data_IF_432856896369
#
_entry.id   IF_432856896369
#
_cell.length_a   1.000
_cell.length_b   1.000
_cell.length_c   1.000
_cell.angle_alpha   90.00
_cell.angle_beta   90.00
_cell.angle_gamma   90.00
#
_symmetry.space_group_name_H-M   'P 1'
#
loop_
_entity.id
_entity.type
_entity.pdbx_description
1 polymer ?
#
# COMPACT_ATOMS: atom_id res chain seq x y z
N UNK A 1 22.77 -4.04 -6.73
CA UNK A 1 21.90 -3.63 -5.35
C UNK A 1 20.29 -3.10 -6.08
N UNK A 2 19.25 -2.82 -6.13
CA UNK A 2 18.02 -2.29 -6.28
C UNK A 2 18.14 -1.33 -5.54
N UNK A 3 17.20 -0.10 -6.39
CA UNK A 3 16.97 1.10 -5.56
C UNK A 3 16.03 2.01 -6.37
N UNK A 4 15.13 2.33 -6.18
CA UNK A 4 14.34 3.40 -7.00
C UNK A 4 13.65 4.85 -6.11
N UNK A 5 13.86 5.74 -6.52
CA UNK A 5 13.22 7.08 -5.96
C UNK A 5 12.61 7.55 -6.74
N UNK A 6 11.32 8.01 -5.98
CA UNK A 6 10.37 8.65 -6.88
C UNK A 6 9.97 9.57 -5.94
N UNK A 7 9.61 11.21 -6.75
CA UNK A 7 8.98 12.65 -6.31
C UNK A 7 7.51 12.54 -6.51
N UNK A 8 6.84 12.72 -6.20
CA UNK A 8 5.45 13.05 -6.08
C UNK A 8 5.24 14.49 -6.46
N UNK A 9 4.27 14.76 -7.63
CA UNK A 9 3.68 15.78 -7.48
C UNK A 9 4.43 17.13 -8.71
N UNK A 10 4.45 18.17 -8.66
CA UNK A 10 4.90 19.24 -9.93
C UNK A 10 6.16 19.60 -10.01
N UNK A 11 6.89 19.10 -8.79
CA UNK A 11 8.48 19.82 -8.80
C UNK A 11 9.26 18.95 -9.55
N UNK A 12 9.42 18.93 -10.41
CA UNK A 12 10.19 17.96 -11.70
C UNK A 12 11.87 18.23 -11.43
N UNK A 13 12.36 16.93 -11.73
CA UNK A 13 13.93 17.15 -12.52
C UNK A 13 15.20 16.71 -11.68
N UNK A 14 15.01 16.68 -10.82
CA UNK A 14 16.45 16.05 -10.50
C UNK A 14 17.03 14.84 -10.45
N UNK A 15 18.16 14.87 -11.32
CA UNK A 15 18.49 13.89 -11.68
C UNK A 15 18.52 12.54 -11.09
N UNK A 16 18.42 11.17 -11.22
CA UNK A 16 18.28 9.94 -9.78
C UNK A 16 16.66 10.04 -9.19
N UNK A 17 15.92 10.94 -9.57
CA UNK A 17 14.84 10.53 -9.41
C UNK A 17 13.51 10.20 -10.51
N UNK A 18 12.80 9.76 -10.08
CA UNK A 18 11.26 9.21 -10.87
C UNK A 18 10.53 10.15 -10.92
N UNK A 19 9.83 11.24 -11.43
CA UNK A 19 8.61 11.95 -11.43
C UNK A 19 7.14 11.69 -11.82
N UNK A 20 6.55 11.70 -10.48
CA UNK A 20 5.08 10.56 -10.19
C UNK A 20 4.06 11.86 -10.44
N UNK A 21 3.04 12.39 -11.06
CA UNK A 21 1.91 12.57 -10.99
C UNK A 21 1.09 12.04 -10.86
N UNK A 22 -0.38 12.80 -10.30
CA UNK A 22 -1.40 11.91 -10.28
C UNK A 22 -2.16 10.98 -11.40
N UNK A 23 -2.03 11.08 -12.42
CA UNK A 23 -1.87 10.10 -13.85
C UNK A 23 -1.31 9.12 -13.83
N UNK A 24 -0.39 8.67 -13.11
CA UNK A 24 0.58 7.89 -12.87
C UNK A 24 -0.10 6.39 -12.65
N UNK A 25 -1.01 5.95 -13.25
CA UNK A 25 -1.60 4.80 -12.74
C UNK A 25 -0.77 3.25 -13.10
N UNK A 26 -0.61 2.87 -11.60
CA UNK A 26 0.12 1.29 -12.33
C UNK A 26 -0.46 0.41 -13.52
N UNK A 27 0.91 0.22 -14.29
CA UNK A 27 1.15 -0.76 -14.84
C UNK A 27 1.84 -1.94 -15.19
N UNK A 28 1.97 -3.07 -15.46
CA UNK A 28 3.13 -4.00 -15.33
C UNK A 28 4.11 -3.62 -16.06
N UNK A 29 3.78 -3.08 -17.22
CA UNK A 29 5.26 -2.80 -18.12
C UNK A 29 5.81 -1.40 -17.29
N UNK A 30 5.25 -0.74 -16.82
CA UNK A 30 5.55 0.28 -16.27
C UNK A 30 6.71 0.08 -15.27
N UNK A 31 6.02 -1.13 -14.20
CA UNK A 31 6.42 -1.28 -12.80
C UNK A 31 6.30 -0.52 -11.86
N UNK A 32 5.78 0.53 -11.78
CA UNK A 32 4.87 1.53 -10.56
C UNK A 32 3.74 2.22 -11.01
N UNK A 33 2.94 3.20 -10.17
CA UNK A 33 1.92 3.51 -10.30
C UNK A 33 0.79 3.48 -8.90
N UNK A 34 -0.34 4.24 -9.01
CA UNK A 34 -1.21 4.61 -8.19
C UNK A 34 -2.18 3.42 -8.49
N UNK A 35 -2.35 2.58 -7.57
CA UNK A 35 -3.32 1.44 -7.81
C UNK A 35 -5.20 1.70 -7.81
N UNK A 36 -5.55 1.21 -8.92
CA UNK A 36 -7.46 1.63 -9.11
C UNK A 36 -7.61 0.00 -8.86
N UNK A 37 -9.32 0.34 -9.06
CA UNK A 37 -10.14 -1.29 -8.73
C UNK A 37 -9.55 -1.76 -10.22
N UNK A 38 -10.02 -0.78 -10.74
CA UNK A 38 -9.33 -1.32 -12.59
C UNK A 38 -8.52 -2.30 -12.79
N UNK A 39 -6.98 -1.74 -12.19
CA UNK A 39 -5.82 -2.38 -12.25
C UNK A 39 -5.36 -3.97 -11.73
N UNK A 40 -6.44 -3.17 -10.32
CA UNK A 40 -6.35 -4.84 -9.67
C UNK A 40 -7.17 -5.97 -9.94
N UNK A 41 -8.64 -5.22 -10.66
CA UNK A 41 -9.13 -6.37 -11.19
C UNK A 41 -8.63 -7.48 -12.31
N UNK A 42 -8.22 -6.54 -13.00
CA UNK A 42 -6.67 -7.00 -14.54
C UNK A 42 -5.41 -7.71 -13.80
N UNK A 43 -4.86 -7.61 -13.23
CA UNK A 43 -4.04 -8.43 -12.18
C UNK A 43 -4.70 -9.53 -11.57
N UNK A 44 -6.05 -9.39 -10.75
CA UNK A 44 -6.64 -10.83 -10.20
C UNK A 44 -7.05 -11.80 -11.48
N UNK A 45 -7.20 -11.46 -12.68
CA UNK A 45 -7.68 -11.74 -13.50
C UNK A 45 -6.55 -12.74 -14.37
N UNK A 46 -5.37 -11.67 -14.53
CA UNK A 46 -4.24 -12.10 -14.42
C UNK A 46 -3.57 -13.80 -14.11
N UNK A 47 -3.69 -13.19 -12.73
CA UNK A 47 -3.21 -14.20 -11.34
C UNK A 47 -4.42 -15.47 -11.65
N UNK A 48 -5.22 -15.68 -11.82
CA UNK A 48 -5.98 -16.67 -12.40
C UNK A 48 -5.38 -17.35 -13.26
N UNK A 49 -5.04 -16.93 -14.21
CA UNK A 49 -4.65 -17.61 -15.62
C UNK A 49 -3.07 -17.75 -15.48
N UNK A 50 -2.52 -17.50 -14.65
CA UNK A 50 -1.38 -17.37 -14.58
C UNK A 50 -0.72 -18.16 -12.86
N UNK A 51 -1.05 -19.10 -12.58
CA UNK A 51 -0.57 -20.05 -11.70
C UNK A 51 0.44 -18.96 -10.06
N UNK A 52 1.11 -18.13 -10.74
CA UNK A 52 1.38 -17.17 -10.00
C UNK A 52 1.53 -15.56 -10.21
N UNK A 53 1.02 -15.30 -9.33
CA UNK A 53 0.61 -13.98 -9.20
C UNK A 53 0.30 -12.96 -8.01
N UNK A 54 0.65 -11.70 -7.82
CA UNK A 54 0.80 -10.70 -6.94
C UNK A 54 -0.60 -10.80 -5.74
N UNK A 55 -1.07 -11.20 -4.79
CA UNK A 55 -2.23 -11.28 -3.76
C UNK A 55 -2.65 -9.76 -3.08
N UNK A 56 -0.81 -9.08 -3.33
CA UNK A 56 -1.30 -7.98 -1.96
C UNK A 56 -2.07 -6.76 -2.47
N UNK A 57 -2.69 -6.47 -4.13
CA UNK A 57 -3.69 -5.73 -4.09
C UNK A 57 -5.17 -6.12 -3.84
N UNK A 58 -5.29 -7.47 -3.20
CA UNK A 58 -6.59 -7.48 -2.97
C UNK A 58 -7.35 -7.00 -1.40
N UNK A 59 -6.20 -6.58 -1.09
CA UNK A 59 -6.35 -6.12 0.05
C UNK A 59 -7.31 -5.01 0.76
N UNK A 60 -7.00 -4.10 -0.91
CA UNK A 60 -8.00 -2.48 -0.32
C UNK A 60 -8.84 -2.79 -1.34
N UNK A 61 -9.99 -2.16 -1.19
CA UNK A 61 -10.53 -0.81 -1.88
C UNK A 61 -10.49 0.19 -2.87
N UNK A 62 -10.24 0.28 -3.86
CA UNK A 62 -10.35 1.71 -4.59
C UNK A 62 -11.39 1.89 -5.78
N UNK A 63 -11.31 3.03 -5.98
CA UNK A 63 -12.40 3.58 -7.22
C UNK A 63 -11.54 3.26 -8.75
N UNK A 64 -12.47 2.72 -9.41
CA UNK A 64 -11.91 2.50 -11.17
C UNK A 64 -11.19 3.51 -11.50
N UNK A 65 -11.32 4.29 -10.86
CA UNK A 65 -9.94 5.44 -11.57
C UNK A 65 -9.17 6.49 -10.94
N UNK A 66 -9.72 6.44 -9.47
CA UNK A 66 -9.43 7.45 -8.67
C UNK A 66 -9.54 8.88 -8.84
N UNK A 67 -10.94 9.27 -9.63
CA UNK A 67 -10.94 10.67 -9.98
C UNK A 67 -10.71 11.57 -8.58
N UNK A 68 -10.69 11.26 -7.63
CA UNK A 68 -10.19 12.50 -6.59
C UNK A 68 -8.54 12.45 -6.36
N UNK A 69 -7.89 11.83 -7.13
CA UNK A 69 -6.35 11.90 -6.81
C UNK A 69 -5.78 12.93 -7.55
N UNK A 70 -5.00 13.80 -6.77
CA UNK A 70 -4.40 15.19 -7.49
C UNK A 70 -3.21 15.37 -6.75
N UNK A 71 -2.89 16.05 -7.04
CA UNK A 71 -1.21 16.62 -6.93
C UNK A 71 -1.11 18.23 -6.54
N UNK A 72 -0.16 18.89 -5.70
CA UNK A 72 0.41 20.08 -5.64
C UNK A 72 1.86 20.03 -5.79
N UNK A 73 2.33 20.85 -5.20
CA UNK A 73 3.75 21.14 -4.96
C UNK A 73 4.34 20.55 -3.88
N UNK A 74 3.58 19.83 -3.40
CA UNK A 74 3.81 18.87 -2.09
C UNK A 74 4.04 17.63 -2.19
N UNK A 75 3.01 17.06 -3.30
CA UNK A 75 2.80 15.95 -3.69
C UNK A 75 1.49 15.09 -3.91
N UNK A 76 1.34 13.92 -4.25
CA UNK A 76 -0.39 13.42 -4.69
C UNK A 76 -0.97 13.15 -3.66
N UNK A 77 -1.91 13.50 -3.45
CA UNK A 77 -2.80 13.41 -2.08
C UNK A 77 -4.17 12.72 -2.64
N UNK A 78 -5.22 12.17 -2.31
CA UNK A 78 -6.48 11.69 -2.69
C UNK A 78 -7.32 12.48 -1.39
N UNK A 79 -8.21 12.95 -2.05
CA UNK A 79 -9.37 13.16 -1.18
C UNK A 79 -10.96 12.05 -0.65
N UNK A 80 -9.97 11.68 0.39
CA UNK A 80 -10.91 10.53 0.66
C UNK A 80 -12.31 10.50 0.93
N UNK A 81 -12.84 11.46 1.61
CA UNK A 81 -14.23 11.70 1.86
C UNK A 81 -14.53 11.55 0.54
N UNK A 82 -14.33 12.77 -0.69
CA UNK A 82 -14.83 12.62 -2.07
C UNK A 82 -15.07 11.52 -2.68
N UNK A 83 -13.76 10.68 -2.58
CA UNK A 83 -13.68 9.16 -3.38
C UNK A 83 -15.10 8.11 -2.56
N UNK A 84 -15.01 8.43 -1.42
CA UNK A 84 -16.03 7.76 -0.11
C UNK A 84 -17.60 8.13 -0.68
N UNK A 85 -17.43 9.46 -0.65
CA UNK A 85 -18.76 9.65 -1.42
C UNK A 85 -19.31 9.53 -2.70
N UNK A 86 -18.49 9.53 -3.69
CA UNK A 86 -18.46 8.81 -5.52
C UNK A 86 -18.65 7.56 -5.28
N UNK A 87 -18.00 6.46 -4.39
CA UNK A 87 -18.47 5.11 -4.28
C UNK A 87 -19.64 5.18 -3.76
N UNK A 88 -20.32 5.52 -2.77
CA UNK A 88 -21.71 5.52 -2.01
C UNK A 88 -22.81 5.85 -3.15
N UNK A 89 -22.44 7.31 -4.05
CA UNK A 89 -23.27 7.36 -4.99
C UNK A 89 -23.46 6.00 -6.54
N UNK A 90 -22.30 5.77 -6.31
CA UNK A 90 -22.38 4.65 -7.49
C UNK A 90 -23.04 3.12 -6.91
N UNK A 91 -22.44 2.88 -5.74
CA UNK A 91 -23.02 2.17 -5.34
C UNK A 91 -25.01 1.60 -4.70
N UNK A 92 -25.69 2.91 -4.64
CA UNK A 92 -26.34 3.17 -4.07
C UNK A 92 -26.73 2.86 -2.92
N UNK A 93 -25.94 2.57 -2.31
CA UNK A 93 -25.57 2.23 -0.94
C UNK A 93 -24.53 2.71 0.27
N UNK A 94 -24.88 3.66 1.49
CA UNK A 94 -23.89 4.15 2.41
C UNK A 94 -22.68 2.77 2.82
N UNK A 95 -21.48 3.38 2.80
CA UNK A 95 -20.51 2.64 3.14
C UNK A 95 -20.93 2.62 4.50
N UNK A 96 -20.80 1.45 4.94
CA UNK A 96 -21.41 1.37 6.55
C UNK A 96 -19.70 0.94 7.31
N UNK A 97 -19.52 1.11 7.96
CA UNK A 97 -17.99 2.01 9.37
C UNK A 97 -17.76 3.28 9.30
N UNK A 98 -16.60 3.18 10.39
CA UNK A 98 -16.30 4.47 11.03
C UNK A 98 -14.27 4.11 10.84
N UNK A 99 -13.80 4.97 10.49
CA UNK A 99 -13.91 5.91 9.40
C UNK A 99 -14.12 5.59 8.47
N UNK A 100 -14.47 5.86 7.71
CA UNK A 100 -15.26 6.06 6.56
C UNK A 100 -13.78 6.45 5.02
N UNK A 101 -12.51 6.09 5.34
CA UNK A 101 -11.49 6.57 4.56
C UNK A 101 -10.95 5.53 3.51
N UNK A 102 -10.53 5.81 2.29
CA UNK A 102 -9.83 5.28 1.40
C UNK A 102 -8.62 5.55 1.62
N UNK A 103 -7.77 4.32 1.00
CA UNK A 103 -6.40 4.36 0.92
C UNK A 103 -6.01 4.47 0.32
N UNK A 104 -4.55 5.83 -0.25
CA UNK A 104 -3.63 6.22 -0.85
C UNK A 104 -2.51 5.20 -1.29
N UNK A 105 -2.87 4.18 -2.23
CA UNK A 105 -2.08 3.10 -2.88
C UNK A 105 -1.23 3.25 -3.88
N UNK A 106 0.81 3.24 -3.17
CA UNK A 106 1.50 3.46 -4.86
C UNK A 106 2.25 2.00 -4.61
N UNK A 107 1.98 1.27 -6.01
CA UNK A 107 2.97 -0.07 -6.28
C UNK A 107 4.04 0.24 -6.58
N UNK A 108 5.00 -0.84 -6.58
CA UNK A 108 6.23 -0.65 -7.18
C UNK A 108 6.97 -2.57 -7.51
N UNK A 109 7.12 -2.60 -8.47
CA UNK A 109 7.27 -3.77 -9.09
C UNK A 109 9.05 -4.03 -8.29
N UNK A 110 9.87 -4.63 -8.13
CA UNK A 110 10.78 -5.04 -7.31
C UNK A 110 11.66 -6.13 -8.04
N UNK A 111 12.88 -6.44 -8.33
CA UNK A 111 13.28 -7.25 -9.15
C UNK A 111 12.94 -9.22 -8.76
N UNK A 112 13.34 -9.09 -7.33
CA UNK A 112 12.54 -10.30 -6.72
C UNK A 112 12.72 -10.31 -4.97
N UNK A 113 12.16 -11.31 -4.92
CA UNK A 113 11.90 -11.57 -3.33
C UNK A 113 12.87 -11.35 -2.54
N UNK A 114 12.74 -10.86 -1.49
CA UNK A 114 13.54 -10.23 -0.17
C UNK A 114 12.89 -9.47 0.74
N UNK A 115 14.29 -8.61 1.64
CA UNK A 115 13.77 -7.66 2.34
C UNK A 115 13.97 -5.96 1.45
N UNK A 116 13.26 -5.00 1.61
CA UNK A 116 13.20 -3.66 1.43
C UNK A 116 13.30 -2.98 2.40
N UNK A 117 14.18 -1.94 2.83
CA UNK A 117 14.01 -0.69 3.07
C UNK A 117 12.96 0.37 2.78
N UNK A 118 11.80 0.83 2.90
CA UNK A 118 11.33 1.89 2.17
C UNK A 118 11.13 3.23 3.07
N UNK A 119 12.06 4.16 2.73
CA UNK A 119 11.08 5.66 3.41
C UNK A 119 10.80 6.31 2.94
N UNK A 120 9.41 7.01 3.61
CA UNK A 120 8.22 7.26 3.05
C UNK A 120 8.83 9.10 3.45
N UNK A 121 8.15 9.93 2.63
CA UNK A 121 8.01 11.40 2.74
C UNK A 121 6.77 11.50 2.53
N UNK A 122 6.31 12.87 3.69
CA UNK A 122 4.64 13.06 3.22
C UNK A 122 5.23 14.70 3.95
N UNK A 123 4.70 15.25 3.25
CA UNK A 123 4.73 17.15 3.26
C UNK A 123 3.53 17.56 3.23
N UNK A 124 3.04 18.23 4.36
CA UNK A 124 1.46 18.70 4.29
C UNK A 124 1.86 20.14 4.82
N UNK A 125 1.57 21.52 4.80
CA UNK A 125 1.51 22.51 5.13
C UNK A 125 0.04 22.75 6.53
N UNK A 126 -0.82 21.94 6.56
CA UNK A 126 -1.64 21.58 7.67
C UNK A 126 -1.21 20.11 7.77
N UNK A 127 -1.78 20.19 9.27
CA UNK A 127 -1.97 19.23 10.46
C UNK A 127 -3.19 18.10 9.78
N UNK A 128 -2.25 17.03 9.25
CA UNK A 128 -3.23 15.68 8.41
C UNK A 128 -3.90 14.82 9.61
N UNK A 129 -3.39 15.39 11.14
CA UNK A 129 -4.31 14.11 12.22
C UNK A 129 -3.57 12.84 12.26
N UNK A 130 -4.78 12.03 12.43
CA UNK A 130 -4.18 10.40 12.51
C UNK A 130 -3.91 9.92 11.29
N UNK A 131 -2.34 9.16 10.95
CA UNK A 131 -2.67 8.90 9.92
C UNK A 131 -2.11 6.90 10.22
N UNK A 132 -2.60 6.28 9.03
CA UNK A 132 -1.95 4.87 8.95
C UNK A 132 -0.92 4.39 7.90
N UNK A 133 -0.05 4.28 8.47
CA UNK A 133 0.80 3.50 6.86
C UNK A 133 0.85 1.95 7.07
N UNK A 134 0.13 1.37 5.91
CA UNK A 134 0.38 -0.41 5.01
C UNK A 134 1.62 -0.20 4.29
N UNK A 135 2.42 -1.59 4.30
CA UNK A 135 2.53 -2.35 3.32
C UNK A 135 2.18 -3.29 3.22
N UNK A 136 2.34 -4.05 1.69
CA UNK A 136 2.22 -5.69 1.20
C UNK A 136 0.53 -5.79 1.42
N UNK A 137 0.79 -7.22 2.00
CA UNK A 137 -0.97 -7.33 2.46
C UNK A 137 -1.64 -6.60 3.60
N UNK A 138 -1.34 -5.79 3.69
CA UNK A 138 -1.75 -4.78 5.07
C UNK A 138 -1.12 -5.57 6.26
N UNK A 139 -0.18 -4.95 6.38
CA UNK A 139 1.12 -5.30 7.31
C UNK A 139 0.83 -3.74 7.49
N UNK A 140 0.38 -3.72 8.76
CA UNK A 140 0.70 -1.86 9.83
C UNK A 140 2.22 -1.82 9.59
N UNK A 141 2.70 -0.66 9.44
CA UNK A 141 4.14 -0.39 9.43
C UNK A 141 3.63 1.04 10.86
N UNK A 142 3.11 2.29 10.59
CA UNK A 142 2.76 3.50 11.13
C UNK A 142 1.26 3.76 11.90
N UNK A 143 1.46 3.87 12.91
CA UNK A 143 0.11 4.49 13.43
C UNK A 143 0.54 5.91 14.57
N UNK A 144 -0.19 6.63 14.03
CA UNK A 144 -0.16 8.23 14.95
C UNK A 144 -0.35 9.23 14.34
N UNK A 145 -0.07 10.49 14.68
CA UNK A 145 -0.34 11.84 14.63
C UNK A 145 0.58 12.60 13.53
N UNK A 146 0.43 12.71 12.84
CA UNK A 146 1.17 13.54 11.42
C UNK A 146 1.02 15.13 11.59
N UNK A 147 1.49 16.34 11.85
CA UNK A 147 1.70 17.49 12.25
C UNK A 147 1.99 18.17 10.40
N UNK A 148 1.83 19.40 10.15
CA UNK A 148 2.48 20.22 9.60
C UNK A 148 3.67 20.11 9.34
N UNK A 149 4.49 20.31 8.46
CA UNK A 149 5.49 20.47 8.00
C UNK A 149 6.38 18.72 6.89
N UNK A 150 7.42 18.53 7.40
CA UNK A 150 8.06 17.17 6.67
C UNK A 150 7.99 16.12 7.62
N UNK A 151 7.24 14.99 7.22
CA UNK A 151 6.98 13.84 7.96
C UNK A 151 8.05 12.82 6.90
N UNK A 152 8.98 11.80 7.79
CA UNK A 152 9.97 10.65 7.50
C UNK A 152 9.98 9.92 8.08
N UNK A 153 9.27 9.17 7.19
CA UNK A 153 9.28 7.05 7.81
C UNK A 153 9.67 6.31 7.44
N UNK A 154 10.69 5.49 8.04
CA UNK A 154 11.44 4.34 7.26
C UNK A 154 11.27 3.15 8.63
N UNK A 155 10.69 2.11 6.97
CA UNK A 155 10.50 0.72 7.83
C UNK A 155 10.56 -0.24 6.78
N UNK A 156 10.88 -1.55 7.24
CA UNK A 156 11.22 -2.68 6.29
C UNK A 156 10.53 -4.00 5.92
N UNK A 157 9.82 -3.96 4.84
CA UNK A 157 9.37 -5.07 3.98
C UNK A 157 9.54 -6.47 3.67
N UNK A 158 8.78 -7.60 3.97
CA UNK A 158 9.52 -8.40 3.38
C UNK A 158 8.50 -8.88 2.09
N UNK A 159 9.03 -8.88 0.97
CA UNK A 159 8.52 -9.58 -0.22
C UNK A 159 8.47 -11.36 -0.86
N UNK A 160 7.62 -11.89 -0.22
CA UNK A 160 7.41 -13.38 -0.23
C UNK A 160 6.29 -13.51 -1.02
N UNK A 161 6.31 -14.97 -1.74
CA UNK A 161 5.28 -15.73 -1.91
C UNK A 161 4.44 -16.21 -0.95
N UNK A 162 3.35 -16.62 -1.24
CA UNK A 162 2.50 -16.97 -0.33
C UNK A 162 1.71 -18.62 -0.99
N UNK A 163 0.94 -19.35 -0.16
CA UNK A 163 0.03 -20.31 -0.48
C UNK A 163 -1.16 -20.10 0.11
N UNK A 164 -2.10 -19.40 -0.12
CA UNK A 164 -3.34 -19.31 0.87
C UNK A 164 -3.97 -20.65 1.38
N UNK A 165 -4.51 -20.29 2.54
CA UNK A 165 -5.11 -21.35 3.26
C UNK A 165 -6.09 -22.42 1.87
N UNK A 166 -6.27 -23.37 1.81
CA UNK A 166 -7.14 -24.06 0.92
C UNK A 166 -6.28 -24.25 -0.73
N UNK A 167 -5.61 -23.61 -0.63
CA UNK A 167 -4.70 -23.25 -2.01
C UNK A 167 -3.87 -24.37 -2.19
N UNK A 168 -3.74 -24.83 -3.39
CA UNK A 168 -2.34 -25.46 -4.29
C UNK A 168 -1.30 -24.52 -4.37
N UNK A 169 -1.62 -23.67 -5.51
CA UNK A 169 -0.71 -22.74 -6.19
C UNK A 169 0.20 -21.58 -5.43
N UNK A 170 1.01 -21.40 -5.63
CA UNK A 170 2.04 -20.48 -5.07
C UNK A 170 1.03 -19.26 -5.35
N UNK A 171 1.20 -17.99 -5.24
CA UNK A 171 0.90 -16.82 -5.42
C UNK A 171 2.45 -15.89 -4.76
N UNK A 172 2.80 -15.42 -6.25
CA UNK A 172 4.29 -14.98 -6.74
C UNK A 172 3.98 -13.69 -6.16
N UNK A 173 4.72 -13.10 -5.51
CA UNK A 173 4.59 -11.87 -5.11
C UNK A 173 6.20 -10.77 -5.35
N UNK A 174 6.32 -10.02 -6.28
CA UNK A 174 7.22 -9.30 -6.81
C UNK A 174 7.29 -7.75 -6.48
N UNK A 175 6.31 -7.20 -5.12
CA UNK A 175 6.14 -5.66 -5.48
C UNK A 175 5.99 -5.37 -3.88
N UNK A 176 6.25 -3.85 -3.83
CA UNK A 176 6.08 -3.23 -2.78
C UNK A 176 5.05 -2.73 -3.10
N UNK A 177 3.39 -2.27 -1.77
CA UNK A 177 3.05 -1.41 -1.82
C UNK A 177 3.05 -0.91 0.03
N UNK A 178 2.62 0.09 -1.10
CA UNK A 178 2.55 1.15 0.15
C UNK A 178 0.72 1.83 0.29
N UNK A 179 0.13 2.01 1.24
CA UNK A 179 -1.01 2.35 1.58
C UNK A 179 -1.09 3.31 2.95
N UNK A 180 -1.22 4.58 1.98
CA UNK A 180 -1.53 5.80 3.58
C UNK A 180 -2.78 6.28 3.58
N UNK A 181 -3.39 6.22 5.22
CA UNK A 181 -5.17 6.11 5.05
C UNK A 181 -5.01 6.98 6.16
N UNK A 182 -5.55 8.27 5.66
CA UNK A 182 -5.67 9.79 6.15
C UNK A 182 -7.15 10.19 6.22
N UNK A 183 -7.55 11.47 6.59
CA UNK A 183 -9.12 11.93 5.65
C UNK A 183 -8.04 12.49 4.52
N UNK A 184 -6.89 12.78 4.25
CA UNK A 184 -6.33 13.50 2.82
C UNK A 184 -5.06 12.80 2.74
N UNK A 185 -5.01 11.21 2.09
CA UNK A 185 -3.52 10.99 2.08
C UNK A 185 -2.88 11.16 1.07
N UNK A 186 -1.45 11.42 1.63
CA UNK A 186 -0.89 11.84 0.77
C UNK A 186 0.84 11.61 0.35
N UNK A 187 1.59 11.66 -0.43
CA UNK A 187 2.78 10.69 -0.70
C UNK A 187 3.24 12.40 -1.21
N UNK A 188 4.82 12.09 -0.80
CA UNK A 188 5.76 13.42 -1.12
C UNK A 188 6.64 12.82 -2.12
N UNK A 189 7.42 11.82 -1.44
CA UNK A 189 8.41 11.64 -1.83
C UNK A 189 8.56 9.80 -0.99
N UNK A 190 9.16 8.67 -2.06
CA UNK A 190 9.51 7.29 -1.50
C UNK A 190 10.71 7.27 -2.45
N UNK A 191 11.39 6.51 -1.53
CA UNK A 191 12.19 5.71 -1.85
C UNK A 191 12.34 4.17 -1.29
N UNK A 192 12.93 2.88 -1.94
CA UNK A 192 12.61 2.03 -1.86
C UNK A 192 14.26 1.21 -2.10
N UNK A 193 14.78 0.67 -1.27
CA UNK A 193 15.94 -0.31 -1.41
C UNK A 193 16.14 -1.16 -0.91
N UNK A 194 16.95 -2.40 -1.47
CA UNK A 194 17.11 -3.77 -1.42
C UNK A 194 17.86 -3.90 -0.30
N UNK A 195 18.03 -4.41 0.84
CA UNK A 195 18.42 -4.45 2.36
C UNK A 195 18.70 -6.30 2.48
N UNK A 196 20.10 -6.24 3.12
CA UNK A 196 19.79 -7.67 3.79
C UNK A 196 20.02 -7.35 5.15
N UNK A 197 18.98 -7.95 6.27
CA UNK A 197 18.52 -7.17 6.90
C UNK A 197 17.84 -8.56 8.23
N UNK A 198 17.94 -9.25 9.29
CA UNK A 198 17.30 -10.24 9.98
C UNK A 198 16.04 -10.50 9.61
N UNK A 199 15.69 -11.26 9.71
CA UNK A 199 14.15 -11.77 9.34
C UNK A 199 13.02 -12.66 10.23
N UNK A 200 12.31 -11.94 10.86
CA UNK A 200 11.39 -13.08 11.30
C UNK A 200 10.45 -13.46 10.62
N UNK A 201 10.15 -14.74 11.01
CA UNK A 201 9.66 -15.83 10.62
C UNK A 201 8.63 -15.89 11.08
N UNK A 202 6.98 -15.60 10.98
CA UNK A 202 5.61 -15.96 11.52
C UNK A 202 5.50 -16.78 10.77
N UNK A 203 4.68 -18.20 11.69
CA UNK A 203 4.07 -19.37 11.58
C UNK A 203 3.02 -19.62 12.32
N UNK A 204 1.90 -19.90 12.21
CA UNK A 204 0.56 -19.87 13.20
C UNK A 204 -0.65 -20.05 12.26
N UNK A 205 -1.95 -20.37 12.92
CA UNK A 205 -2.93 -19.98 12.45
C UNK A 205 -3.87 -18.91 11.79
N UNK A 206 -4.89 -18.57 11.64
CA UNK A 206 -5.92 -17.21 11.27
C UNK A 206 -5.67 -16.64 12.42
N UNK A 207 -5.18 -16.60 13.59
CA UNK A 207 -4.72 -15.49 14.18
C UNK A 207 -3.25 -14.69 13.85
N UNK A 208 -2.51 -15.01 13.35
CA UNK A 208 -1.74 -14.83 12.98
C UNK A 208 -1.46 -14.63 11.23
N UNK A 209 -1.62 -14.49 10.54
CA UNK A 209 -1.83 -14.57 9.57
C UNK A 209 -2.36 -13.07 9.25
N UNK A 210 -2.02 -12.73 7.55
CA UNK A 210 -1.83 -11.54 7.11
C UNK A 210 -3.50 -12.11 6.50
N UNK A 211 -4.54 -11.56 6.96
CA UNK A 211 -5.60 -11.33 6.46
C UNK A 211 -5.97 -10.38 5.45
N UNK A 212 -6.78 -11.10 4.14
CA UNK A 212 -7.31 -10.06 2.97
C UNK A 212 -9.19 -9.28 4.26
N UNK A 213 -9.27 -8.10 3.93
CA UNK A 213 -10.79 -7.45 4.60
C UNK A 213 -11.32 -8.17 3.29
N UNK A 214 -12.61 -8.54 3.79
CA UNK A 214 -14.03 -8.47 3.29
C UNK A 214 -14.29 -7.25 2.52
N UNK A 215 -13.29 -6.68 2.60
CA UNK A 215 -13.92 -5.08 1.86
C UNK A 215 -13.68 -5.13 0.24
N UNK A 216 -14.55 -4.64 -0.50
CA UNK A 216 -15.09 -3.09 -0.10
C UNK A 216 -16.16 -2.80 0.55
N UNK A 217 -16.85 -3.69 0.89
CA UNK A 217 -18.62 -3.81 1.28
C UNK A 217 -18.49 -3.22 2.28
N UNK A 218 -17.92 -4.27 3.28
CA UNK A 218 -17.91 -4.19 4.41
C UNK A 218 -16.89 -4.07 5.56
N UNK A 219 -16.31 -2.73 5.58
CA UNK A 219 -14.93 -2.32 6.86
C UNK A 219 -15.15 -2.60 8.04
N UNK A 220 -16.36 -3.01 8.24
CA UNK A 220 -16.65 -3.40 9.95
C UNK A 220 -16.14 -4.99 10.02
N UNK A 221 -16.29 -5.18 8.93
CA UNK A 221 -15.53 -6.96 8.70
C UNK A 221 -14.25 -7.22 8.45
N UNK A 222 -13.47 -6.44 8.37
CA UNK A 222 -12.08 -6.53 7.78
C UNK A 222 -11.38 -7.47 9.40
N UNK A 223 -10.96 -8.35 8.99
CA UNK A 223 -10.21 -9.24 10.26
C UNK A 223 -8.83 -8.90 10.09
N UNK A 224 -8.09 -9.34 10.92
CA UNK A 224 -6.44 -8.88 10.94
C UNK A 224 -5.83 -10.32 11.65
N UNK A 225 -5.00 -10.61 11.73
CA UNK A 225 -4.00 -10.94 12.58
C UNK A 225 -2.78 -10.25 12.87
N UNK A 226 -3.19 -10.51 14.61
CA UNK A 226 -1.51 -9.66 15.50
C UNK A 226 -0.46 -10.13 14.60
N UNK A 227 0.13 -10.92 13.70
CA UNK A 227 1.12 -10.71 12.72
C UNK A 227 0.93 -9.96 11.46
N UNK A 228 0.19 -8.99 11.15
CA UNK A 228 0.03 -7.94 10.46
C UNK A 228 -0.12 -6.42 11.64
N UNK A 229 -0.27 -6.63 12.29
CA UNK A 229 0.15 -5.44 13.54
C UNK A 229 1.61 -5.42 14.08
N UNK A 230 2.63 -6.64 13.96
CA UNK A 230 3.85 -6.64 14.42
C UNK A 230 5.15 -5.86 13.61
N UNK A 231 4.75 -5.59 12.44
CA UNK A 231 6.30 -4.61 11.87
C UNK A 231 5.48 -2.87 12.33
N UNK A 232 4.42 -2.51 12.89
CA UNK A 232 4.69 -1.16 13.56
C UNK A 232 5.06 -0.69 15.07
N UNK A 233 5.86 -2.14 15.85
CA UNK A 233 6.62 -1.94 16.43
C UNK A 233 7.85 -2.42 16.21
N UNK A 234 8.48 -2.31 15.27
CA UNK A 234 9.48 -3.21 15.29
C UNK A 234 10.39 -2.00 14.70
N UNK A 235 11.65 -1.88 14.66
CA UNK A 235 12.51 -1.21 14.19
C UNK A 235 12.95 -1.40 12.64
N UNK A 236 12.91 -0.27 12.09
CA UNK A 236 13.36 -0.70 10.43
C UNK A 236 14.55 -1.47 10.00
N UNK A 237 15.40 -2.23 11.27
CA UNK A 237 16.61 -2.78 11.08
C UNK A 237 16.14 -4.46 11.00
N UNK A 238 14.71 -4.82 11.04
CA UNK A 238 14.07 -5.68 11.47
C UNK A 238 13.07 -5.88 10.09
N UNK A 239 12.97 -7.31 9.26
CA UNK A 239 11.61 -7.49 8.82
C UNK A 239 10.96 -8.67 9.41
N UNK A 240 9.88 -8.80 8.92
CA UNK A 240 8.90 -9.61 9.21
C UNK A 240 8.46 -10.59 7.89
N UNK A 241 8.64 -12.05 8.24
CA UNK A 241 7.72 -12.93 6.76
C UNK A 241 6.63 -13.56 7.51
N UNK A 242 5.53 -13.50 7.13
CA UNK A 242 4.38 -13.84 7.65
C UNK A 242 4.15 -15.12 6.38
N UNK A 243 4.07 -15.96 7.62
CA UNK A 243 3.53 -17.61 6.17
C UNK A 243 2.54 -18.82 7.07
N UNK A 244 1.47 -17.60 7.90
CA UNK A 244 0.33 -18.33 8.50
C UNK A 244 -0.76 -18.69 7.75
#
# INVERSE_FOLDING_TARGET
MFRRNFLFGKDGGTANLIDVGSEDLYQPGKGYGFVTEKNRREQKLLQIRELNSSFDTMYWYQNEQLSFLKEDENGCYLDSAEEVASLERQSGEPMSGSPRRIPLIFKVDVPRQGNYRITLTIRSEEEMGEILIFTGRRRLAFHGTVGAGEFVYTMTVNVCDIVPSGQTHIFADKTVDIAVLADRPRISGLMIEEMNCPTIYLAGDSTVTDQPGDYPYYPGTCYCGWGQMLPAYLDARLSVSNHS
#
